data_IF_298733103180
#
_entry.id   IF_298733103180
#
_cell.length_a   1.000
_cell.length_b   1.000
_cell.length_c   1.000
_cell.angle_alpha   90.00
_cell.angle_beta   90.00
_cell.angle_gamma   90.00
#
_symmetry.space_group_name_H-M   'P 1'
#
loop_
_entity.id
_entity.type
_entity.pdbx_description
1 polymer ?
#
# COMPACT_ATOMS: atom_id res chain seq x y z
N UNK A 1 1.70 18.96 -22.34
CA UNK A 1 1.95 19.88 -21.26
C UNK A 1 1.19 19.78 -20.04
N UNK A 2 1.75 19.99 -18.55
CA UNK A 2 0.74 19.49 -17.85
C UNK A 2 -0.61 20.61 -17.35
N UNK A 3 -1.55 20.16 -17.53
CA UNK A 3 -2.62 21.13 -17.08
C UNK A 3 -2.98 20.83 -15.79
N UNK A 4 -2.61 22.44 -15.50
CA UNK A 4 -2.84 22.85 -13.84
C UNK A 4 -3.88 23.30 -13.76
N UNK A 5 -4.22 22.54 -12.72
CA UNK A 5 -5.66 22.70 -12.36
C UNK A 5 -5.58 24.24 -11.56
N UNK A 6 -6.10 24.52 -11.53
CA UNK A 6 -6.93 25.83 -10.33
C UNK A 6 -7.09 25.36 -9.06
N UNK A 7 -6.76 25.74 -7.97
CA UNK A 7 -6.99 24.70 -6.32
C UNK A 7 -7.96 26.47 -5.86
N UNK A 8 -9.49 25.89 -5.47
CA UNK A 8 -10.38 26.61 -5.07
C UNK A 8 -10.98 26.37 -3.81
N UNK A 9 -10.30 27.09 -3.04
CA UNK A 9 -11.52 26.49 -1.62
C UNK A 9 -12.50 26.56 -1.33
N UNK A 10 -12.78 25.60 -0.37
CA UNK A 10 -14.14 25.79 -0.39
C UNK A 10 -14.88 24.66 1.36
N UNK A 11 -16.23 24.44 1.08
CA UNK A 11 -16.32 23.30 2.01
C UNK A 11 -15.33 22.44 2.59
N UNK A 12 -15.33 21.88 3.97
CA UNK A 12 -14.38 20.64 4.58
C UNK A 12 -15.37 19.76 4.44
N UNK A 13 -15.17 18.54 3.83
CA UNK A 13 -15.68 17.17 3.76
C UNK A 13 -14.61 16.13 4.07
N UNK A 14 -15.36 15.18 4.88
CA UNK A 14 -14.07 14.38 5.20
C UNK A 14 -15.19 12.87 5.36
N UNK A 15 -14.24 11.46 4.53
CA UNK A 15 -15.14 10.22 5.44
C UNK A 15 -13.64 9.15 5.74
N UNK A 16 -13.97 8.59 6.98
CA UNK A 16 -12.92 7.77 7.67
C UNK A 16 -13.48 6.51 7.03
N UNK A 17 -12.60 5.70 6.60
CA UNK A 17 -12.89 4.55 6.31
C UNK A 17 -11.57 3.19 6.86
N UNK A 18 -12.43 2.16 7.46
CA UNK A 18 -11.05 1.02 7.70
C UNK A 18 -11.10 -0.10 6.67
N UNK A 19 -10.59 -1.05 7.18
CA UNK A 19 -10.15 -2.41 6.05
C UNK A 19 -9.40 -2.89 7.02
N UNK A 20 -9.72 -4.50 7.66
CA UNK A 20 -8.98 -5.16 8.54
C UNK A 20 -8.42 -6.49 7.56
N UNK A 21 -7.11 -6.63 7.38
CA UNK A 21 -6.17 -7.85 7.04
C UNK A 21 -5.86 -8.67 8.25
N UNK A 22 -6.15 -9.87 7.91
CA UNK A 22 -5.77 -11.00 8.53
C UNK A 22 -5.09 -12.01 7.81
N UNK A 23 -4.00 -12.52 7.12
CA UNK A 23 -3.20 -12.88 6.72
C UNK A 23 -3.44 -14.41 7.15
N UNK A 24 -3.13 -15.93 6.40
CA UNK A 24 -3.18 -16.94 6.84
C UNK A 24 -1.63 -17.08 6.93
N UNK A 25 -1.07 -16.93 8.37
CA UNK A 25 0.09 -17.06 9.07
C UNK A 25 0.52 -18.27 8.55
N UNK A 26 0.17 -19.93 8.63
CA UNK A 26 0.48 -20.78 8.19
C UNK A 26 0.90 -20.85 6.57
N UNK A 27 0.72 -20.10 5.74
CA UNK A 27 1.05 -19.90 3.94
C UNK A 27 1.82 -18.84 3.87
N UNK A 28 1.84 -17.79 5.35
CA UNK A 28 2.78 -16.63 4.81
C UNK A 28 4.19 -17.25 5.63
N UNK A 29 4.23 -17.73 6.87
CA UNK A 29 5.59 -18.15 7.22
C UNK A 29 5.79 -19.54 6.36
N UNK A 30 5.73 -20.55 5.52
CA UNK A 30 6.04 -21.25 4.19
C UNK A 30 6.66 -20.27 3.14
N UNK A 31 5.44 -19.38 3.07
CA UNK A 31 6.39 -18.26 1.89
C UNK A 31 7.39 -17.61 2.00
N UNK A 32 7.85 -17.57 3.62
CA UNK A 32 9.23 -16.34 4.03
C UNK A 32 10.26 -17.73 3.93
N UNK A 33 9.90 -18.95 4.57
CA UNK A 33 10.62 -20.42 4.68
C UNK A 33 10.93 -20.34 2.87
N UNK A 34 10.31 -20.56 1.99
CA UNK A 34 10.69 -20.75 0.73
C UNK A 34 11.71 -19.59 0.08
N UNK A 35 11.42 -18.39 0.08
CA UNK A 35 11.95 -17.01 -0.31
C UNK A 35 13.25 -16.97 0.19
N UNK A 36 14.00 -17.55 1.19
CA UNK A 36 14.71 -18.06 2.24
C UNK A 36 15.53 -18.87 1.33
N UNK A 37 15.18 -19.93 1.26
CA UNK A 37 16.17 -21.36 0.76
C UNK A 37 16.20 -20.73 -0.94
N UNK A 38 15.15 -19.97 -1.57
CA UNK A 38 15.07 -19.45 -2.71
C UNK A 38 16.58 -18.45 -2.92
N UNK A 39 16.65 -17.51 -1.81
CA UNK A 39 17.91 -17.03 -1.83
C UNK A 39 19.27 -17.15 -1.63
N UNK A 40 19.00 -18.49 -0.65
CA UNK A 40 20.14 -19.51 -0.50
C UNK A 40 21.24 -19.88 -1.61
N UNK A 41 19.94 -20.84 -2.57
CA UNK A 41 20.16 -21.19 -3.54
C UNK A 41 20.44 -20.42 -4.81
N UNK A 42 20.29 -19.20 -4.94
CA UNK A 42 20.66 -18.02 -5.98
C UNK A 42 19.61 -18.31 -6.88
N UNK A 43 18.67 -18.93 -6.67
CA UNK A 43 17.45 -18.58 -7.18
C UNK A 43 16.60 -17.59 -7.55
N UNK A 44 16.55 -16.86 -6.55
CA UNK A 44 15.97 -15.56 -5.90
C UNK A 44 16.98 -14.39 -5.63
N UNK A 45 17.06 -13.53 -6.70
CA UNK A 45 18.55 -12.56 -6.63
C UNK A 45 17.74 -10.88 -7.14
N UNK A 46 17.64 -10.13 -6.24
CA UNK A 46 17.49 -8.83 -6.40
C UNK A 46 18.57 -7.87 -7.02
N UNK A 47 19.66 -8.40 -7.16
CA UNK A 47 20.92 -7.49 -7.87
C UNK A 47 21.61 -6.99 -6.43
N UNK A 48 23.16 -6.46 -6.91
CA UNK A 48 23.87 -5.95 -5.99
C UNK A 48 23.19 -5.12 -5.09
N UNK A 49 22.18 -4.35 -5.43
CA UNK A 49 21.62 -3.03 -4.49
C UNK A 49 20.72 -3.61 -3.56
N UNK A 50 20.16 -4.99 -3.81
CA UNK A 50 19.76 -5.47 -2.46
C UNK A 50 20.50 -6.86 -1.60
N UNK A 51 20.92 -6.30 -0.87
CA UNK A 51 21.97 -7.72 -0.07
C UNK A 51 21.52 -8.86 0.28
N UNK A 52 21.26 -9.75 0.05
CA UNK A 52 21.12 -11.33 -0.08
C UNK A 52 20.98 -11.22 1.35
N UNK A 53 21.46 -11.12 2.55
CA UNK A 53 21.67 -11.06 3.88
C UNK A 53 20.57 -9.99 4.51
N UNK A 54 20.17 -8.70 4.09
CA UNK A 54 19.05 -8.13 3.83
C UNK A 54 17.56 -8.93 4.31
N UNK A 55 17.66 -9.33 2.66
CA UNK A 55 16.31 -9.95 2.98
C UNK A 55 16.07 -11.18 3.49
N UNK A 56 16.98 -12.20 3.32
CA UNK A 56 17.42 -13.62 4.85
C UNK A 56 16.90 -12.79 6.27
N UNK A 57 17.54 -11.46 6.64
CA UNK A 57 17.27 -11.20 7.72
C UNK A 57 15.51 -10.70 8.21
N UNK A 58 15.55 -9.77 7.17
CA UNK A 58 13.87 -9.13 6.95
C UNK A 58 12.91 -10.21 7.01
N UNK A 59 13.32 -11.71 6.38
CA UNK A 59 12.31 -12.51 6.35
C UNK A 59 12.36 -13.47 7.59
N UNK A 60 13.30 -13.45 8.30
CA UNK A 60 13.96 -14.05 9.54
C UNK A 60 13.07 -13.16 11.03
N UNK A 61 13.10 -12.01 10.79
CA UNK A 61 12.02 -11.13 11.86
C UNK A 61 10.64 -11.78 11.29
N UNK A 62 10.14 -11.38 10.02
CA UNK A 62 8.87 -11.71 9.87
C UNK A 62 8.23 -13.23 10.50
N UNK A 63 9.20 -14.51 10.49
CA UNK A 63 8.68 -15.60 11.01
C UNK A 63 8.50 -15.58 12.37
N UNK A 64 9.02 -14.57 13.25
CA UNK A 64 8.47 -14.35 14.93
C UNK A 64 7.11 -14.23 14.74
N UNK A 65 6.53 -13.45 13.63
CA UNK A 65 5.08 -13.09 14.07
C UNK A 65 4.24 -14.45 14.25
N UNK A 66 3.52 -14.60 14.65
CA UNK A 66 2.67 -15.43 15.47
C UNK A 66 1.48 -15.17 15.12
N UNK A 67 1.10 -13.95 14.76
CA UNK A 67 -0.27 -13.46 14.56
C UNK A 67 0.21 -12.02 13.89
N UNK A 68 -0.75 -11.77 12.97
CA UNK A 68 -0.86 -10.15 12.16
C UNK A 68 -2.28 -9.96 11.93
N UNK A 69 -2.71 -9.14 12.68
CA UNK A 69 -3.96 -8.26 12.51
C UNK A 69 -4.00 -7.19 12.56
N UNK A 70 -4.11 -6.59 11.34
CA UNK A 70 -4.15 -5.12 11.24
C UNK A 70 -5.46 -4.41 10.41
N UNK A 71 -5.64 -3.30 11.61
CA UNK A 71 -7.31 -2.17 11.58
C UNK A 71 -6.38 -1.29 10.82
N UNK A 72 -6.61 -0.96 9.45
CA UNK A 72 -5.94 0.21 8.43
C UNK A 72 -7.20 1.41 8.74
N UNK A 73 -6.78 2.47 9.11
CA UNK A 73 -8.21 3.61 9.03
C UNK A 73 -7.36 4.69 7.72
N UNK A 74 -7.80 4.88 7.27
CA UNK A 74 -7.61 5.90 5.58
C UNK A 74 -8.41 6.68 5.48
N UNK A 75 -8.59 7.85 4.79
CA UNK A 75 -9.55 9.17 4.77
C UNK A 75 -9.51 9.98 3.49
N UNK A 76 -10.35 10.00 3.13
CA UNK A 76 -10.75 10.82 2.05
C UNK A 76 -11.32 12.24 2.31
N UNK A 77 -10.43 13.43 2.18
CA UNK A 77 -10.83 14.75 2.41
C UNK A 77 -10.77 15.48 1.36
N UNK A 78 -11.80 16.63 1.13
CA UNK A 78 -12.16 17.37 0.45
C UNK A 78 -12.08 18.87 1.05
N UNK A 79 -11.35 19.77 0.14
CA UNK A 79 -11.39 21.16 0.10
C UNK A 79 -12.12 21.85 -0.45
N UNK A 80 -13.25 22.24 -1.01
CA UNK A 80 -13.09 22.54 -2.57
C UNK A 80 -13.23 21.94 -3.38
N UNK A 81 -12.24 22.14 -4.47
CA UNK A 81 -11.99 21.34 -5.55
C UNK A 81 -10.64 20.29 -5.36
N UNK A 82 -9.72 20.51 -3.89
CA UNK A 82 -8.71 19.74 -2.99
C UNK A 82 -9.08 18.36 -2.60
N UNK A 83 -8.40 17.49 -3.18
CA UNK A 83 -8.64 16.32 -2.47
C UNK A 83 -7.89 15.50 -1.90
N UNK A 84 -7.79 14.99 -0.68
CA UNK A 84 -6.73 14.49 -0.08
C UNK A 84 -6.72 12.97 -0.19
N UNK A 85 -6.12 11.73 -0.68
CA UNK A 85 -6.30 10.52 0.00
C UNK A 85 -5.41 10.13 0.57
N UNK A 86 -5.59 10.09 1.97
CA UNK A 86 -4.74 9.93 3.53
C UNK A 86 -5.11 8.40 3.42
N UNK A 87 -3.31 8.20 3.97
CA UNK A 87 -2.82 6.20 3.56
C UNK A 87 -2.00 6.18 4.55
N UNK A 88 -2.25 5.15 5.86
CA UNK A 88 -1.22 4.68 6.46
C UNK A 88 -0.09 4.20 6.43
N UNK A 89 0.24 4.24 5.39
CA UNK A 89 1.68 3.36 4.53
C UNK A 89 2.57 3.77 3.19
N UNK A 90 2.95 3.12 3.04
CA UNK A 90 3.87 3.54 1.49
C UNK A 90 3.03 2.53 0.12
N UNK A 91 2.07 3.64 -0.31
CA UNK A 91 1.12 2.93 -1.34
C UNK A 91 2.04 3.52 -3.01
N UNK A 92 2.28 2.06 -3.51
CA UNK A 92 2.22 2.30 -5.00
C UNK A 92 2.11 2.96 -5.98
N UNK A 93 3.47 3.66 -6.62
CA UNK A 93 2.64 5.06 -7.61
C UNK A 93 1.38 4.79 -8.04
N UNK A 94 1.40 3.54 -9.26
CA UNK A 94 0.64 3.12 -9.77
C UNK A 94 -0.51 3.32 -9.06
N UNK A 95 -1.32 3.30 -8.11
CA UNK A 95 -2.32 3.59 -7.04
C UNK A 95 -2.60 5.13 -7.58
N UNK A 96 -1.45 5.68 -6.78
CA UNK A 96 -1.42 7.20 -6.67
C UNK A 96 -1.71 7.44 -7.82
N UNK A 97 -1.50 7.28 -9.32
CA UNK A 97 -1.70 7.59 -10.54
C UNK A 97 -3.48 7.34 -10.80
N UNK A 98 -3.61 6.78 -10.22
CA UNK A 98 -4.88 5.89 -10.52
C UNK A 98 -6.11 6.38 -9.74
N UNK A 99 -6.04 6.60 -8.60
CA UNK A 99 -6.88 7.78 -7.55
C UNK A 99 -6.94 8.99 -8.40
N UNK A 100 -5.49 9.68 -8.60
CA UNK A 100 -5.82 10.72 -9.42
C UNK A 100 -6.21 10.73 -10.90
N UNK A 101 -6.35 9.79 -11.40
CA UNK A 101 -7.26 9.69 -12.52
C UNK A 101 -8.85 9.30 -12.72
N UNK A 102 -9.03 9.44 -10.92
CA UNK A 102 -10.43 8.78 -11.01
C UNK A 102 -11.58 10.01 -10.62
N UNK A 103 -10.62 11.23 -10.52
CA UNK A 103 -11.28 12.68 -10.30
C UNK A 103 -11.18 13.66 -10.49
N UNK A 104 -11.78 14.50 -11.02
CA UNK A 104 -11.78 16.17 -11.76
C UNK A 104 -11.21 16.86 -10.52
N UNK A 105 -11.08 16.30 -9.63
CA UNK A 105 -10.65 17.63 -8.61
C UNK A 105 -9.31 17.77 -8.21
N UNK A 106 -8.56 18.32 -7.99
CA UNK A 106 -6.57 18.42 -7.81
C UNK A 106 -6.59 17.36 -6.49
N UNK A 107 -5.67 15.83 -6.58
CA UNK A 107 -6.35 15.15 -5.76
C UNK A 107 -3.98 15.19 -5.53
N UNK A 108 -4.35 14.69 -3.96
CA UNK A 108 -3.04 14.62 -3.60
C UNK A 108 -2.95 13.34 -2.57
N UNK A 109 -2.21 12.51 -2.45
CA UNK A 109 -1.98 10.85 -1.68
C UNK A 109 -1.15 11.74 -0.78
N UNK A 110 -1.73 10.89 0.34
CA UNK A 110 -0.92 11.47 1.48
C UNK A 110 -0.54 9.99 1.88
N UNK A 111 1.01 9.47 1.87
CA UNK A 111 1.53 8.55 2.28
C UNK A 111 1.73 8.30 3.91
N UNK A 112 2.03 7.71 4.58
CA UNK A 112 2.52 7.88 5.53
C UNK A 112 2.02 8.38 6.40
N UNK A 113 0.62 8.65 6.44
CA UNK A 113 -0.45 9.61 7.34
C UNK A 113 -1.37 8.33 8.14
N UNK A 114 -1.16 8.82 9.78
CA UNK A 114 -2.34 8.34 10.60
C UNK A 114 -1.71 6.70 11.26
N UNK A 115 -0.58 6.71 10.93
CA UNK A 115 0.62 5.52 11.26
C UNK A 115 1.43 5.07 10.04
N UNK A 116 2.29 3.77 9.93
CA UNK A 116 3.07 3.07 9.13
C UNK A 116 2.86 1.79 9.25
N UNK A 117 2.17 1.71 8.30
CA UNK A 117 2.09 -0.01 7.95
C UNK A 117 2.38 -0.56 6.90
N UNK A 118 3.50 -0.64 6.52
CA UNK A 118 4.39 -1.45 5.38
C UNK A 118 3.96 -1.32 3.89
N UNK A 119 4.37 -2.10 3.11
CA UNK A 119 4.06 -1.52 1.45
C UNK A 119 3.09 -1.85 1.38
N UNK A 120 2.48 -1.21 0.31
CA UNK A 120 0.56 -1.62 -0.63
C UNK A 120 1.21 -2.12 -1.91
N UNK A 121 1.92 -2.39 -2.32
CA UNK A 121 1.82 -2.21 -3.64
C UNK A 121 1.30 -3.16 -4.75
N UNK A 122 1.03 -3.05 -6.13
CA UNK A 122 0.09 -4.12 -6.85
C UNK A 122 0.75 -5.52 -6.79
N UNK A 123 -0.25 -6.40 -7.26
CA UNK A 123 -0.17 -7.64 -7.29
C UNK A 123 0.91 -8.57 -7.91
N UNK A 124 1.29 -7.71 -8.89
CA UNK A 124 2.23 -8.02 -9.91
C UNK A 124 3.36 -7.62 -9.72
N UNK A 125 3.90 -7.22 -8.30
CA UNK A 125 4.66 -6.32 -7.35
C UNK A 125 5.55 -7.34 -7.05
N UNK A 126 4.42 -8.26 -6.49
CA UNK A 126 4.76 -9.20 -5.10
C UNK A 126 5.76 -10.66 -5.19
N UNK A 127 6.96 -10.44 -4.69
CA UNK A 127 7.96 -11.14 -4.51
C UNK A 127 9.19 -10.96 -5.62
N UNK A 128 8.85 -9.60 -6.08
CA UNK A 128 9.83 -8.89 -7.31
C UNK A 128 10.92 -7.66 -6.41
N UNK A 129 10.86 -7.11 -5.34
CA UNK A 129 11.15 -6.32 -4.95
C UNK A 129 11.64 -6.20 -3.37
N UNK A 130 12.53 -5.77 -3.11
CA UNK A 130 12.87 -5.68 -1.11
C UNK A 130 11.17 -5.25 -0.77
N UNK A 131 10.53 -4.25 -1.14
CA UNK A 131 9.25 -3.98 -0.10
C UNK A 131 7.94 -5.18 -0.22
N UNK A 132 8.15 -5.99 -1.04
CA UNK A 132 7.20 -6.67 -1.13
C UNK A 132 7.37 -8.16 -0.90
N UNK A 133 8.79 -8.59 -0.24
CA UNK A 133 9.71 -10.08 0.06
C UNK A 133 9.14 -9.52 1.06
N UNK A 134 8.81 -10.63 1.91
CA UNK A 134 8.63 -10.76 3.52
C UNK A 134 7.82 -9.58 3.88
N UNK A 135 6.98 -9.06 3.30
CA UNK A 135 5.81 -7.72 3.27
C UNK A 135 4.37 -9.08 4.25
N UNK A 136 4.05 -8.65 5.18
CA UNK A 136 2.92 -9.12 5.75
C UNK A 136 1.56 -8.81 5.63
N UNK A 137 1.50 -7.83 4.60
CA UNK A 137 0.49 -7.64 4.08
C UNK A 137 -0.03 -8.41 2.46
N UNK A 138 -0.84 -9.23 2.65
CA UNK A 138 -1.27 -10.10 1.78
C UNK A 138 -1.28 -9.51 0.06
N UNK A 139 -0.93 -9.93 -0.88
CA UNK A 139 -1.02 -9.95 -2.06
C UNK A 139 -2.34 -9.46 -2.87
N UNK A 140 -2.84 -8.18 -3.30
CA UNK A 140 -4.00 -7.50 -3.85
C UNK A 140 -4.83 -7.40 -2.79
N UNK A 141 -4.34 -7.03 -1.56
CA UNK A 141 -5.02 -6.24 -0.22
C UNK A 141 -5.34 -4.68 -0.49
N UNK A 142 -4.04 -4.34 -1.74
CA UNK A 142 -4.11 -2.82 -2.00
C UNK A 142 -4.60 -2.41 -2.77
N UNK A 143 -5.04 -3.16 -3.89
CA UNK A 143 -6.27 -3.20 -4.78
C UNK A 143 -7.79 -2.53 -4.03
N UNK A 144 -8.00 -3.47 -3.05
CA UNK A 144 -9.20 -3.28 -2.78
C UNK A 144 -9.11 -2.03 -1.77
N UNK A 145 -8.12 -2.06 -1.22
CA UNK A 145 -8.41 -0.49 -0.33
C UNK A 145 -8.29 0.89 -1.59
N UNK A 146 -7.88 0.82 -2.43
CA UNK A 146 -7.38 1.87 -3.49
C UNK A 146 -9.20 1.84 -4.15
N UNK A 147 -9.77 0.90 -4.24
CA UNK A 147 -10.68 0.62 -5.13
C UNK A 147 -11.76 1.42 -3.94
N UNK A 148 -11.75 0.44 -2.64
CA UNK A 148 -12.72 1.34 -1.71
C UNK A 148 -12.33 3.44 -1.35
N UNK A 149 -11.21 3.73 -1.30
CA UNK A 149 -10.58 5.16 -2.04
C UNK A 149 -11.63 5.69 -2.66
N UNK A 150 -11.20 5.29 -4.14
CA UNK A 150 -11.84 5.98 -5.55
C UNK A 150 -13.54 5.81 -5.27
N UNK A 151 -14.04 4.70 -4.89
CA UNK A 151 -15.32 4.91 -4.65
C UNK A 151 -15.88 5.84 -3.46
N UNK A 152 -15.30 5.79 -2.72
CA UNK A 152 -15.73 6.80 -1.45
C UNK A 152 -15.77 8.45 -1.94
N UNK A 153 -14.21 8.75 -2.57
CA UNK A 153 -14.36 9.55 -3.28
C UNK A 153 -15.64 10.39 -4.44
N UNK A 154 -15.69 9.48 -5.08
CA UNK A 154 -16.64 9.15 -6.23
C UNK A 154 -18.47 9.58 -5.39
N UNK A 155 -18.69 9.07 -4.36
CA UNK A 155 -19.45 9.35 -3.76
C UNK A 155 -19.81 11.00 -2.66
N UNK A 156 -18.73 11.30 -2.52
CA UNK A 156 -18.65 12.60 -2.54
C UNK A 156 -18.50 13.60 -3.29
N UNK A 157 -18.50 13.63 -4.86
CA UNK A 157 -18.87 14.06 -5.46
C UNK A 157 -20.52 14.36 -6.21
N UNK A 158 -21.08 13.40 -5.31
CA UNK A 158 -22.47 13.18 -5.57
C UNK A 158 -23.28 15.03 -4.10
#
# INVERSE_FOLDING_TARGET
IPVTKKVEFGPVIFQTLSHSIHPNMKKYHRQLQQTIDDIKSGELNLGESVPAGALIGKCQEQLKLNDYNLLLQFEVLDIGNLRFYIFPGELGSKFGLSMKSSTNKVAIIAGYANGFHYYFLPKEEYGLSFETIGNPVPSGEAEKIVAKLIQSGQLMDK
#
